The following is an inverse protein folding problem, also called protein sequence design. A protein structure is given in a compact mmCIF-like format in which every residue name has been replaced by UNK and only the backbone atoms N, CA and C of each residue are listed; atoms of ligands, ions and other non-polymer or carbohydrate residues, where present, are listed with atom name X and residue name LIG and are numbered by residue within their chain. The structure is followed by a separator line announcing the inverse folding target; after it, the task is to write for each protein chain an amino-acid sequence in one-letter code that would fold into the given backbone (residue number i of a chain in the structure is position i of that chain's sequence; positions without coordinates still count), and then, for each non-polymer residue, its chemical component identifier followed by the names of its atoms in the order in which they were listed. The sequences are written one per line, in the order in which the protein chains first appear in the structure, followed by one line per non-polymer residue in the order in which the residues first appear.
data_IF_583885552825
#
_entry.id   IF_583885552825
#
_cell.length_a   1.000
_cell.length_b   1.000
_cell.length_c   1.000
_cell.angle_alpha   90.00
_cell.angle_beta   90.00
_cell.angle_gamma   90.00
#
_symmetry.space_group_name_H-M   'P 1'
#
loop_
_entity.id
_entity.type
_entity.pdbx_description
1 polymer ?
#
# COMPACT_ATOMS: atom_id res chain seq x y z
N UNK A 1 -3.78 0.75 -3.34
CA UNK A 1 -3.97 2.14 -3.44
C UNK A 1 -4.43 2.82 -2.42
N UNK A 2 -4.00 4.08 -2.55
CA UNK A 2 -4.74 5.12 -0.99
C UNK A 2 -5.68 5.56 -1.41
N UNK A 3 -6.86 5.94 -0.70
CA UNK A 3 -7.63 7.03 -0.52
C UNK A 3 -7.34 8.36 -0.36
N UNK A 4 -7.64 9.70 -1.01
CA UNK A 4 -6.98 10.78 -0.46
C UNK A 4 -7.57 11.35 1.05
N UNK A 5 -8.09 10.65 1.87
CA UNK A 5 -8.90 10.92 3.05
C UNK A 5 -8.21 10.02 4.01
N UNK A 6 -8.08 10.25 5.45
CA UNK A 6 -7.90 9.99 6.82
C UNK A 6 -9.09 8.97 7.13
N UNK A 7 -9.12 8.42 8.17
CA UNK A 7 -10.50 7.40 8.45
C UNK A 7 -9.17 7.24 10.15
N UNK A 8 -10.17 7.29 11.21
CA UNK A 8 -10.03 6.98 12.47
C UNK A 8 -10.10 5.72 12.66
N UNK A 9 -9.22 4.95 13.77
CA UNK A 9 -10.01 3.51 13.92
C UNK A 9 -10.84 3.72 15.57
N UNK A 10 -11.91 3.06 15.75
CA UNK A 10 -12.65 3.44 16.71
C UNK A 10 -11.91 3.05 17.93
N UNK A 11 -11.03 1.78 17.89
CA UNK A 11 -10.49 1.50 19.31
C UNK A 11 -9.14 1.93 19.54
N UNK A 12 -8.59 2.14 18.51
CA UNK A 12 -7.51 3.05 19.42
C UNK A 12 -7.18 4.35 18.99
N UNK A 13 -8.05 4.96 18.27
CA UNK A 13 -8.26 6.50 17.61
C UNK A 13 -7.03 7.27 17.08
N UNK A 14 -6.07 6.33 16.26
CA UNK A 14 -5.16 5.95 15.46
C UNK A 14 -5.73 6.94 14.32
N UNK A 15 -5.22 7.86 13.50
CA UNK A 15 -5.72 8.36 12.39
C UNK A 15 -5.06 7.76 10.84
N UNK A 16 -5.15 7.17 9.66
CA UNK A 16 -4.40 6.39 9.09
C UNK A 16 -5.29 6.49 7.55
N UNK A 17 -4.11 6.30 6.64
CA UNK A 17 -5.27 6.20 4.85
C UNK A 17 -5.24 4.94 5.18
N UNK A 18 -6.86 5.15 4.28
CA UNK A 18 -7.29 3.61 4.58
C UNK A 18 -7.08 3.05 2.93
N UNK A 19 -6.41 1.62 3.29
CA UNK A 19 -6.31 1.15 1.82
C UNK A 19 -7.36 0.00 0.94
N UNK A 20 -7.01 -0.32 -0.01
CA UNK A 20 -8.56 -1.03 -0.89
C UNK A 20 -8.78 -2.14 -0.06
N UNK A 21 -7.86 -2.88 0.30
CA UNK A 21 -7.49 -3.76 0.86
C UNK A 21 -8.58 -4.12 2.17
N UNK A 22 -8.66 -3.11 3.07
CA UNK A 22 -9.14 -2.81 4.23
C UNK A 22 -10.23 -2.55 3.68
N UNK A 23 -10.60 -1.81 3.20
CA UNK A 23 -11.87 -1.24 2.85
C UNK A 23 -12.40 -2.74 2.17
N UNK A 24 -12.09 -3.46 1.58
CA UNK A 24 -12.84 -4.63 1.18
C UNK A 24 -12.96 -5.63 1.94
N UNK A 25 -12.00 -6.02 3.12
CA UNK A 25 -12.24 -7.14 3.98
C UNK A 25 -13.48 -6.34 5.15
N UNK A 26 -13.63 -5.15 5.59
CA UNK A 26 -14.83 -4.56 6.34
C UNK A 26 -15.90 -4.23 5.41
N UNK A 27 -16.04 -4.64 4.18
CA UNK A 27 -17.19 -4.09 3.33
C UNK A 27 -17.86 -5.42 2.75
N UNK A 28 -17.22 -6.41 2.87
CA UNK A 28 -16.82 -8.13 2.59
C UNK A 28 -17.06 -7.61 0.97
N UNK A 29 -16.24 -6.65 0.08
CA UNK A 29 -16.31 -7.08 -1.29
C UNK A 29 -16.10 -7.76 -1.90
N UNK A 30 -16.72 -8.49 -3.38
CA UNK A 30 -16.57 -9.59 -4.10
C UNK A 30 -15.29 -8.80 -4.69
N UNK A 31 -14.28 -10.12 -5.07
CA UNK A 31 -13.36 -10.23 -5.91
C UNK A 31 -13.32 -9.16 -7.41
N UNK A 32 -12.39 -8.38 -7.04
CA UNK A 32 -12.24 -7.34 -8.45
C UNK A 32 -12.32 -8.11 -9.85
N UNK A 33 -12.69 -7.85 -10.93
CA UNK A 33 -12.20 -8.62 -12.29
C UNK A 33 -11.38 -7.78 -12.65
N UNK A 34 -10.65 -8.58 -13.53
CA UNK A 34 -9.46 -7.80 -13.87
C UNK A 34 -9.49 -6.69 -15.05
N UNK A 35 -8.75 -5.29 -15.18
CA UNK A 35 -8.47 -4.70 -15.09
C UNK A 35 -7.87 -4.35 -16.24
N UNK A 36 -8.10 -4.90 -17.53
CA UNK A 36 -6.83 -5.06 -18.99
C UNK A 36 -7.36 -4.03 -20.10
N UNK A 37 -7.45 -2.38 -19.63
CA UNK A 37 -7.85 -1.70 -20.83
C UNK A 37 -6.94 -1.93 -22.47
N UNK A 38 -5.98 -2.29 -21.89
CA UNK A 38 -4.73 -2.64 -23.41
C UNK A 38 -5.37 -3.16 -24.17
N UNK A 39 -6.09 -4.58 -23.60
CA UNK A 39 -6.48 -5.61 -24.40
C UNK A 39 -7.58 -5.40 -25.40
N UNK A 40 -8.53 -4.39 -24.59
CA UNK A 40 -10.21 -3.84 -25.00
C UNK A 40 -9.12 -2.75 -26.39
N UNK A 41 -8.63 -1.71 -26.14
CA UNK A 41 -8.19 -0.76 -26.83
C UNK A 41 -7.86 -1.26 -28.59
N UNK A 42 -7.02 -2.85 -28.06
CA UNK A 42 -6.76 -3.09 -29.09
C UNK A 42 -7.44 -4.26 -30.13
N UNK A 43 -8.70 -4.09 -29.87
CA UNK A 43 -9.18 -5.09 -30.10
C UNK A 43 -10.61 -4.24 -30.60
N UNK A 44 -11.35 -4.72 -32.02
CA UNK A 44 -11.00 -3.75 -32.68
C UNK A 44 -10.78 -2.26 -32.39
N UNK A 45 -9.76 -1.47 -32.96
CA UNK A 45 -10.23 0.35 -32.67
C UNK A 45 -11.39 0.76 -33.18
N UNK A 46 -11.27 1.76 -32.01
CA UNK A 46 -12.71 2.94 -32.53
C UNK A 46 -11.94 3.62 -33.53
N UNK A 47 -12.74 3.83 -34.40
CA UNK A 47 -12.08 5.00 -35.74
C UNK A 47 -11.62 6.23 -34.85
N UNK A 48 -11.95 6.73 -33.98
CA UNK A 48 -11.82 8.09 -33.11
C UNK A 48 -9.96 7.71 -32.63
N UNK A 49 -9.16 6.60 -32.55
CA UNK A 49 -8.09 6.47 -32.45
C UNK A 49 -7.67 5.63 -33.43
N UNK A 50 -7.58 4.80 -34.13
CA UNK A 50 -7.40 3.53 -35.14
C UNK A 50 -6.00 3.90 -35.89
N UNK A 51 -6.35 5.40 -36.45
CA UNK A 51 -4.93 5.85 -36.99
C UNK A 51 -3.50 6.42 -35.58
N UNK A 52 -3.79 6.69 -34.86
CA UNK A 52 -2.74 6.82 -33.94
C UNK A 52 -2.82 5.55 -32.86
N UNK A 53 -3.18 4.47 -33.13
CA UNK A 53 -2.94 3.38 -32.56
C UNK A 53 -2.00 2.02 -33.69
N UNK A 54 -2.14 2.74 -34.84
CA UNK A 54 -1.75 2.53 -35.95
C UNK A 54 -0.03 2.94 -36.25
N UNK A 55 -0.10 3.96 -35.95
CA UNK A 55 1.55 5.02 -35.84
C UNK A 55 1.92 4.74 -34.41
N UNK A 56 1.88 4.68 -33.43
CA UNK A 56 2.01 4.97 -32.21
C UNK A 56 1.46 4.06 -31.00
N UNK A 57 1.29 3.00 -31.23
CA UNK A 57 0.19 1.61 -30.35
C UNK A 57 0.58 1.65 -28.55
N UNK A 58 2.11 1.88 -28.44
CA UNK A 58 1.93 1.72 -26.87
C UNK A 58 1.83 3.02 -26.70
N UNK A 59 1.91 4.55 -26.73
CA UNK A 59 1.64 5.30 -26.66
C UNK A 59 0.38 6.16 -26.59
N UNK A 60 -0.49 5.51 -27.64
CA UNK A 60 -2.19 5.70 -27.48
C UNK A 60 -2.53 4.55 -26.38
N UNK A 61 -2.19 3.23 -26.55
CA UNK A 61 -3.38 2.33 -25.28
C UNK A 61 -2.83 3.28 -23.79
N UNK A 62 -1.62 3.62 -23.40
CA UNK A 62 -1.05 4.21 -22.47
C UNK A 62 -2.38 5.78 -22.50
N UNK A 63 -2.57 6.35 -23.29
CA UNK A 63 -2.96 7.64 -23.40
C UNK A 63 -4.74 8.01 -23.03
N UNK A 64 -5.30 6.23 -24.20
CA UNK A 64 -6.72 6.48 -23.66
C UNK A 64 -6.70 5.17 -22.39
N UNK A 65 -5.60 4.45 -21.88
CA UNK A 65 -5.94 3.90 -20.55
C UNK A 65 -6.35 5.20 -19.49
N UNK A 66 -4.97 6.05 -19.49
CA UNK A 66 -5.28 6.88 -18.08
C UNK A 66 -6.59 8.04 -18.84
N UNK A 67 -6.94 8.00 -19.72
CA UNK A 67 -8.20 8.85 -20.03
C UNK A 67 -9.55 8.50 -20.17
N UNK A 68 -9.44 7.06 -19.51
CA UNK A 68 -10.01 6.17 -19.15
C UNK A 68 -10.38 6.12 -17.46
N UNK A 69 -9.32 6.23 -16.96
CA UNK A 69 -8.82 5.94 -15.65
C UNK A 69 -9.14 7.38 -14.70
N UNK A 70 -9.08 8.69 -15.62
CA UNK A 70 -9.84 9.95 -15.41
C UNK A 70 -10.97 10.09 -15.33
N UNK A 71 -11.60 9.51 -16.27
CA UNK A 71 -12.82 9.14 -16.65
C UNK A 71 -13.79 8.21 -15.56
N UNK A 72 -13.13 7.34 -15.32
CA UNK A 72 -14.15 6.60 -14.08
C UNK A 72 -13.57 7.33 -12.63
N UNK A 73 -12.62 8.09 -12.13
CA UNK A 73 -12.44 8.87 -11.23
C UNK A 73 -13.42 9.63 -10.95
N UNK A 74 -13.36 10.43 -11.90
CA UNK A 74 -14.54 11.76 -12.49
C UNK A 74 -16.18 11.11 -12.52
N UNK A 75 -16.65 10.08 -12.64
CA UNK A 75 -17.99 9.69 -11.87
C UNK A 75 -18.15 9.23 -10.83
N UNK A 76 -19.25 10.26 -9.93
CA UNK A 76 -19.09 9.76 -8.32
C UNK A 76 -19.35 8.59 -7.74
N UNK A 77 -20.31 7.42 -8.59
CA UNK A 77 -20.65 6.24 -8.47
C UNK A 77 -19.70 5.50 -9.28
N UNK A 78 -18.79 6.01 -9.51
CA UNK A 78 -17.94 4.55 -10.32
C UNK A 78 -18.72 4.20 -11.68
N UNK A 79 -19.93 4.30 -11.84
CA UNK A 79 -20.73 3.98 -13.23
C UNK A 79 -20.52 4.81 -14.40
N UNK A 80 -20.69 4.18 -15.65
CA UNK A 80 -20.61 4.67 -16.72
C UNK A 80 -21.55 5.95 -16.43
N UNK A 81 -21.20 7.26 -17.60
CA UNK A 81 -22.10 8.21 -17.19
C UNK A 81 -22.77 7.96 -18.66
N UNK A 82 -23.83 9.09 -17.57
CA UNK A 82 -24.78 9.41 -19.00
C UNK A 82 -24.13 10.47 -20.11
N UNK A 83 -24.17 10.99 -21.54
CA UNK A 83 -23.19 11.58 -22.10
C UNK A 83 -24.39 12.13 -23.63
N UNK A 84 -25.44 11.68 -23.52
CA UNK A 84 -26.41 11.98 -24.12
C UNK A 84 -26.92 13.50 -24.83
N UNK A 85 -26.85 14.28 -23.53
CA UNK A 85 -27.29 15.78 -23.71
C UNK A 85 -25.96 16.47 -24.04
N UNK A 86 -25.15 15.50 -24.19
CA UNK A 86 -24.11 16.77 -24.94
C UNK A 86 -24.12 17.17 -25.83
N UNK A 87 -23.51 18.13 -26.62
CA UNK A 87 -23.92 18.71 -28.47
C UNK A 87 -22.88 18.13 -28.84
N UNK A 88 -22.90 17.79 -30.62
CA UNK A 88 -22.04 16.95 -31.15
C UNK A 88 -20.87 17.88 -31.35
N UNK A 89 -19.73 16.77 -31.42
CA UNK A 89 -18.60 17.83 -30.98
C UNK A 89 -17.25 16.61 -31.03
N UNK A 90 -16.03 17.04 -31.24
CA UNK A 90 -15.05 16.04 -30.86
C UNK A 90 -14.90 15.31 -30.00
N UNK A 91 -15.14 16.38 -28.66
CA UNK A 91 -15.28 15.95 -27.54
C UNK A 91 -16.37 14.96 -27.18
N UNK A 92 -17.20 14.73 -27.45
CA UNK A 92 -18.17 14.16 -27.16
C UNK A 92 -18.00 12.66 -28.01
N UNK A 93 -17.62 13.02 -29.20
CA UNK A 93 -16.67 12.01 -30.07
C UNK A 93 -16.05 10.75 -28.86
N UNK A 94 -14.73 11.46 -28.55
CA UNK A 94 -14.18 10.80 -27.82
C UNK A 94 -14.30 10.27 -26.57
N UNK A 95 -15.31 10.67 -25.80
CA UNK A 95 -15.72 11.21 -24.47
C UNK A 95 -16.51 9.47 -24.76
N UNK A 96 -17.64 9.28 -25.71
CA UNK A 96 -18.79 8.62 -26.15
C UNK A 96 -17.49 7.06 -26.85
N UNK A 97 -16.39 7.32 -27.25
CA UNK A 97 -15.82 5.65 -27.44
C UNK A 97 -14.96 5.88 -26.02
N UNK A 98 -14.65 6.05 -24.99
CA UNK A 98 -14.14 6.59 -23.96
C UNK A 98 -15.55 5.21 -23.35
N UNK A 99 -16.18 5.70 -23.03
CA UNK A 99 -17.96 4.98 -22.80
C UNK A 99 -18.26 3.81 -23.11
N UNK A 100 -17.89 3.44 -24.49
CA UNK A 100 -18.35 2.09 -25.17
C UNK A 100 -17.26 1.02 -24.80
N UNK A 101 -15.62 1.91 -24.86
CA UNK A 101 -14.64 0.93 -24.78
C UNK A 101 -14.46 0.72 -22.83
N UNK A 102 -15.20 1.15 -22.39
CA UNK A 102 -15.85 0.57 -20.38
C UNK A 102 -16.64 0.26 -20.84
N UNK A 103 -17.96 -0.12 -21.64
CA UNK A 103 -18.85 -0.84 -21.84
C UNK A 103 -18.73 -2.55 -21.92
N UNK A 104 -17.53 -2.54 -23.06
CA UNK A 104 -16.89 -3.80 -23.84
C UNK A 104 -16.17 -4.41 -22.23
N UNK A 105 -15.37 -3.61 -21.45
CA UNK A 105 -14.75 -3.88 -19.84
C UNK A 105 -15.72 -4.73 -19.61
N UNK A 106 -16.84 -4.05 -19.10
CA UNK A 106 -18.45 -4.37 -18.43
C UNK A 106 -18.16 -3.97 -16.60
N UNK A 107 -18.12 -4.63 -15.68
CA UNK A 107 -18.01 -4.40 -14.30
C UNK A 107 -16.27 -4.31 -14.05
N UNK A 108 -15.18 -4.18 -14.75
CA UNK A 108 -13.80 -4.30 -14.32
C UNK A 108 -13.56 -2.68 -13.72
N UNK A 109 -12.54 -2.53 -13.40
CA UNK A 109 -12.70 -1.21 -13.03
C UNK A 109 -10.63 -1.26 -12.27
N UNK A 110 -10.29 0.12 -12.57
CA UNK A 110 -8.95 0.28 -11.89
C UNK A 110 -8.29 -0.12 -10.84
N UNK A 111 -7.35 -0.72 -10.56
CA UNK A 111 -6.80 -1.57 -8.92
C UNK A 111 -7.27 -0.72 -8.11
N UNK A 112 -8.08 -1.23 -7.21
CA UNK A 112 -8.64 -0.71 -5.58
C UNK A 112 -9.72 0.10 -5.86
N UNK A 113 -10.56 0.66 -6.64
CA UNK A 113 -11.72 0.84 -7.16
C UNK A 113 -12.66 -0.08 -7.31
N UNK A 114 -12.67 -1.67 -7.10
CA UNK A 114 -14.01 -2.41 -7.07
C UNK A 114 -14.47 -2.26 -5.61
N UNK A 115 -13.64 -2.29 -4.07
CA UNK A 115 -13.97 -2.31 -3.28
C UNK A 115 -15.02 -0.80 -2.97
N UNK A 116 -14.21 0.56 -3.32
CA UNK A 116 -15.14 1.86 -3.70
C UNK A 116 -16.12 1.45 -3.95
N UNK A 117 -16.77 0.94 -5.26
CA UNK A 117 -17.93 0.99 -5.65
C UNK A 117 -18.80 -0.02 -4.65
N UNK A 118 -17.98 -0.55 -4.51
CA UNK A 118 -19.12 -1.97 -3.78
C UNK A 118 -19.84 -1.13 -2.58
N UNK A 119 -18.54 -0.40 -1.82
CA UNK A 119 -19.47 0.54 -0.67
C UNK A 119 -20.27 1.68 -1.44
N UNK A 120 -19.91 2.14 -2.43
CA UNK A 120 -21.32 2.86 -2.96
C UNK A 120 -22.53 2.28 -2.97
N UNK A 121 -22.52 1.50 -3.26
CA UNK A 121 -24.15 0.42 -3.55
C UNK A 121 -24.11 -0.14 -2.22
N UNK A 122 -23.12 -0.62 -1.31
CA UNK A 122 -23.67 -1.39 -0.02
C UNK A 122 -24.78 -1.03 0.90
N UNK A 123 -26.01 -1.42 1.61
CA UNK A 123 -26.86 -0.57 1.82
C UNK A 123 -25.86 0.00 3.61
N UNK A 124 -26.49 0.21 4.40
CA UNK A 124 -25.85 1.12 5.84
C UNK A 124 -26.33 -0.07 6.75
N UNK A 125 -25.65 -0.23 7.79
CA UNK A 125 -25.20 -0.64 8.59
C UNK A 125 -24.72 -2.24 8.21
N UNK A 126 -23.62 -2.51 7.26
CA UNK A 126 -23.45 -3.79 6.49
C UNK A 126 -21.95 -4.33 6.61
N UNK A 127 -21.06 -3.17 6.70
CA UNK A 127 -19.99 -3.21 7.48
C UNK A 127 -19.76 -3.99 8.65
N UNK A 128 -18.39 -4.52 8.44
CA UNK A 128 -18.19 -5.67 10.06
C UNK A 128 -17.49 -4.67 10.75
N UNK A 129 -17.19 -3.29 10.61
CA UNK A 129 -16.13 -2.16 11.41
C UNK A 129 -16.28 -0.74 11.00
N UNK A 130 -17.03 0.00 11.89
CA UNK A 130 -16.68 1.33 11.75
C UNK A 130 -15.50 1.92 11.27
N UNK A 131 -15.62 2.94 10.15
CA UNK A 131 -14.51 3.67 9.27
C UNK A 131 -15.00 4.74 9.23
N UNK A 132 -14.91 5.89 10.33
CA UNK A 132 -15.25 7.02 10.55
C UNK A 132 -13.98 8.00 9.93
N UNK A 133 -14.43 8.80 9.21
CA UNK A 133 -13.80 9.85 8.82
C UNK A 133 -13.25 10.73 9.34
N UNK A 134 -11.92 11.70 9.05
CA UNK A 134 -10.97 12.39 9.88
C UNK A 134 -11.65 13.67 9.27
N UNK A 135 -11.70 14.58 9.84
CA UNK A 135 -12.16 15.98 9.29
C UNK A 135 -11.22 16.70 8.96
N UNK A 136 -11.42 17.53 7.38
CA UNK A 136 -10.47 18.16 6.63
C UNK A 136 -9.54 17.24 6.12
N UNK A 137 -9.56 15.94 6.15
CA UNK A 137 -8.50 15.30 5.97
C UNK A 137 -8.58 14.94 4.07
N UNK A 138 -10.14 14.96 3.82
CA UNK A 138 -10.40 14.67 2.01
C UNK A 138 -9.18 15.95 1.36
N UNK A 139 -8.63 15.82 0.77
CA UNK A 139 -7.36 16.28 -0.50
C UNK A 139 -8.58 17.54 -1.27
N UNK A 140 -8.41 18.60 -1.38
CA UNK A 140 -9.30 19.51 -2.40
C UNK A 140 -9.65 19.37 -3.81
N UNK A 141 -8.44 18.41 -4.47
CA UNK A 141 -8.55 18.01 -5.57
C UNK A 141 -8.49 16.45 -5.87
N UNK A 142 -9.25 15.65 -4.61
CA UNK A 142 -9.85 14.42 -4.55
C UNK A 142 -11.01 14.35 -5.95
N UNK A 143 -11.18 13.51 -6.70
CA UNK A 143 -11.73 13.59 -8.01
C UNK A 143 -13.38 12.66 -7.49
N UNK A 144 -14.07 13.33 -8.30
CA UNK A 144 -16.07 12.90 -7.65
C UNK A 144 -16.17 11.99 -6.97
N UNK A 145 -15.88 10.49 -7.50
CA UNK A 145 -15.80 9.15 -7.30
C UNK A 145 -15.11 9.10 -5.74
N UNK A 146 -14.19 9.58 -5.23
CA UNK A 146 -13.49 10.14 -3.90
C UNK A 146 -14.23 10.63 -2.96
N UNK A 147 -14.46 11.63 -3.39
CA UNK A 147 -15.45 12.87 -2.56
C UNK A 147 -16.62 11.81 -2.07
N UNK A 148 -17.28 11.03 -3.22
CA UNK A 148 -18.73 10.20 -3.09
C UNK A 148 -18.22 9.09 -1.94
N UNK A 149 -17.28 8.35 -1.80
CA UNK A 149 -16.66 7.57 -0.95
C UNK A 149 -16.13 8.13 0.45
N UNK A 150 -16.17 9.54 0.75
CA UNK A 150 -15.92 10.25 1.97
C UNK A 150 -17.22 10.21 2.27
N UNK A 151 -18.05 10.91 1.93
CA UNK A 151 -19.57 11.40 2.38
C UNK A 151 -19.75 10.74 2.88
N UNK A 152 -20.21 9.13 1.55
CA UNK A 152 -20.74 8.03 2.45
C UNK A 152 -20.25 7.47 3.53
N UNK A 153 -18.95 6.99 3.83
CA UNK A 153 -18.59 7.03 4.66
C UNK A 153 -18.54 7.69 6.15
N UNK A 154 -18.58 9.21 5.70
CA UNK A 154 -19.09 9.94 7.01
C UNK A 154 -20.58 9.86 7.37
N UNK A 155 -21.74 9.91 6.30
CA UNK A 155 -22.85 10.17 6.17
C UNK A 155 -23.11 8.55 7.23
N UNK A 156 -22.46 7.46 7.20
CA UNK A 156 -22.76 6.39 7.94
C UNK A 156 -22.23 6.04 9.50
N UNK A 157 -20.54 6.58 9.73
CA UNK A 157 -20.06 6.66 10.68
C UNK A 157 -19.82 7.58 11.02
N UNK A 158 -20.11 8.75 11.05
CA UNK A 158 -19.59 10.17 11.09
C UNK A 158 -18.13 10.86 10.89
N UNK A 159 -18.00 11.71 11.45
CA UNK A 159 -17.00 12.17 11.38
C UNK A 159 -15.61 12.71 12.62
N UNK A 160 -14.76 12.38 13.31
CA UNK A 160 -13.64 12.52 13.96
C UNK A 160 -12.81 13.85 13.52
N UNK A 161 -12.64 14.76 14.89
CA UNK A 161 -11.96 16.09 14.73
C UNK A 161 -10.41 15.67 14.41
N UNK A 162 -10.01 16.23 13.19
CA UNK A 162 -8.56 16.03 12.91
C UNK A 162 -7.76 16.29 14.44
N UNK A 163 -6.73 15.58 14.83
CA UNK A 163 -5.58 15.37 15.43
C UNK A 163 -4.93 16.00 15.11
N UNK A 164 -4.76 17.84 15.87
CA UNK A 164 -3.42 18.76 15.10
C UNK A 164 -2.33 17.62 15.46
N UNK A 165 -1.57 17.99 14.47
CA UNK A 165 -0.34 17.51 14.15
C UNK A 165 0.62 18.32 15.38
N UNK A 166 0.51 18.06 16.37
CA UNK A 166 0.97 18.50 17.35
C UNK A 166 2.76 18.40 17.26
N UNK A 167 3.53 19.54 17.19
CA UNK A 167 5.11 19.40 17.10
C UNK A 167 5.48 19.04 18.73
N UNK A 168 5.80 17.30 18.68
CA UNK A 168 5.81 16.44 19.88
C UNK A 168 7.44 17.16 20.34
N UNK A 169 8.06 17.73 19.35
CA UNK A 169 9.71 17.36 19.33
C UNK A 169 9.93 19.23 20.25
N UNK A 170 10.97 19.00 21.26
CA UNK A 170 10.75 20.26 21.95
C UNK A 170 11.67 21.29 20.67
N UNK A 171 10.65 22.45 21.01
CA UNK A 171 11.36 23.83 20.34
C UNK A 171 12.27 24.27 19.78
N UNK A 172 12.92 24.50 18.43
CA UNK A 172 14.40 24.85 18.38
C UNK A 172 15.09 23.70 17.54
N UNK A 173 14.44 22.22 18.14
CA UNK A 173 14.98 20.82 17.04
C UNK A 173 15.02 20.52 16.23
N UNK A 174 15.89 19.52 15.34
CA UNK A 174 15.95 19.23 13.85
C UNK A 174 13.92 18.28 13.67
N UNK A 175 14.09 17.87 14.74
CA UNK A 175 12.12 16.89 14.60
C UNK A 175 11.84 17.92 14.76
N UNK A 176 11.26 19.13 15.26
CA UNK A 176 10.56 19.98 15.96
C UNK A 176 10.10 20.67 14.29
N UNK A 177 11.40 21.23 13.87
CA UNK A 177 11.20 21.87 12.17
C UNK A 177 10.77 20.63 11.28
N UNK A 178 11.24 19.47 11.01
CA UNK A 178 10.36 18.64 10.31
C UNK A 178 9.12 18.40 10.65
N UNK A 179 8.67 17.97 11.71
CA UNK A 179 7.52 17.89 12.09
C UNK A 179 6.73 19.38 11.47
N UNK A 180 6.87 20.49 11.34
CA UNK A 180 6.58 22.15 11.16
C UNK A 180 6.13 21.51 9.76
N UNK A 181 6.24 20.54 8.83
CA UNK A 181 6.25 20.29 7.65
C UNK A 181 6.83 21.49 6.33
N UNK A 182 6.69 21.18 5.45
CA UNK A 182 6.30 21.93 4.01
C UNK A 182 5.32 23.00 3.97
N UNK A 183 4.62 23.28 5.33
CA UNK A 183 3.90 24.05 5.03
C UNK A 183 3.91 25.44 6.02
N UNK A 184 5.20 25.05 6.55
CA UNK A 184 5.65 26.19 7.21
C UNK A 184 6.50 27.10 6.17
N UNK A 185 6.40 28.17 6.77
CA UNK A 185 6.77 29.70 5.80
C UNK A 185 8.21 29.35 5.49
N UNK A 186 8.97 29.53 6.55
CA UNK A 186 10.68 29.37 6.74
C UNK A 186 10.66 27.94 7.62
N UNK A 187 11.62 27.14 7.11
CA UNK A 187 12.20 25.76 7.47
C UNK A 187 13.30 26.51 7.90
N UNK A 188 13.87 27.24 9.15
CA UNK A 188 14.61 27.30 9.76
C UNK A 188 16.19 26.07 9.98
N UNK A 189 17.33 26.12 9.75
CA UNK A 189 18.38 25.35 10.04
C UNK A 189 18.15 25.37 11.22
N UNK A 190 17.87 24.19 12.24
CA UNK A 190 17.95 24.25 13.59
C UNK A 190 19.43 23.23 13.25
N UNK A 191 20.16 23.90 14.98
CA UNK A 191 21.21 23.21 15.11
C UNK A 191 21.82 22.06 15.27
N UNK A 192 22.92 21.47 14.88
CA UNK A 192 23.02 19.61 14.91
C UNK A 192 22.69 19.46 16.67
N UNK A 193 21.13 18.24 16.22
CA UNK A 193 21.00 17.62 17.56
C UNK A 193 20.56 15.98 17.41
N UNK A 194 20.25 15.66 18.39
CA UNK A 194 20.12 13.93 18.25
C UNK A 194 18.90 13.61 18.10
N UNK A 195 17.90 14.87 17.36
CA UNK A 195 16.42 14.38 17.50
C UNK A 195 16.38 13.17 15.94
N UNK A 196 16.95 14.09 15.16
CA UNK A 196 16.94 13.50 13.73
C UNK A 196 18.74 12.62 13.25
N UNK A 197 18.59 11.68 12.78
CA UNK A 197 20.13 10.35 13.17
C UNK A 197 19.75 10.09 11.54
N UNK A 198 20.62 9.97 10.64
CA UNK A 198 20.95 8.78 9.47
C UNK A 198 21.87 8.42 9.55
N UNK A 199 22.14 7.09 9.47
CA UNK A 199 23.25 6.02 9.31
C UNK A 199 23.49 4.92 8.48
N UNK A 200 24.64 5.21 7.58
CA UNK A 200 25.21 4.44 6.88
C UNK A 200 25.23 2.68 7.57
N UNK A 201 24.68 1.18 6.92
CA UNK A 201 25.29 0.59 7.61
C UNK A 201 24.90 -0.55 6.51
N UNK A 202 25.77 -1.87 6.72
CA UNK A 202 26.23 -2.34 5.79
C UNK A 202 25.18 -3.01 5.49
N UNK A 203 24.18 -3.79 5.67
CA UNK A 203 23.28 -4.97 5.73
C UNK A 203 22.12 -5.01 6.43
N UNK A 204 20.98 -5.51 6.43
CA UNK A 204 19.81 -5.63 6.85
C UNK A 204 20.24 -6.17 8.47
N UNK A 205 20.78 -7.17 8.67
CA UNK A 205 21.21 -7.74 10.00
C UNK A 205 21.87 -6.57 10.91
N UNK A 206 23.17 -6.14 10.34
CA UNK A 206 23.24 -5.42 10.95
C UNK A 206 22.51 -4.11 11.34
N UNK A 207 21.61 -3.45 10.83
CA UNK A 207 20.74 -2.49 10.73
C UNK A 207 20.04 -2.78 12.31
N UNK A 208 19.96 -4.46 12.10
CA UNK A 208 18.93 -4.75 13.45
C UNK A 208 19.92 -5.09 14.80
N UNK A 209 20.98 -4.75 14.43
CA UNK A 209 21.75 -5.48 15.63
C UNK A 209 22.37 -3.76 16.08
N UNK A 210 22.34 -2.84 15.20
CA UNK A 210 22.62 -1.23 15.77
C UNK A 210 21.09 -1.24 16.05
N UNK A 211 20.01 -0.87 15.65
CA UNK A 211 18.25 -0.82 16.38
C UNK A 211 18.36 -1.64 17.16
N UNK A 212 18.88 -2.52 18.34
CA UNK A 212 18.57 -3.60 19.14
C UNK A 212 19.67 -2.52 20.14
N UNK A 213 20.89 -2.59 19.96
CA UNK A 213 21.79 -1.84 20.61
C UNK A 213 21.53 -0.52 21.18
N UNK A 214 20.71 0.59 20.32
CA UNK A 214 19.65 1.72 20.29
C UNK A 214 19.21 1.53 21.15
N UNK A 215 18.07 0.86 20.96
CA UNK A 215 16.83 0.48 22.12
C UNK A 215 17.45 0.27 23.71
N UNK A 216 18.26 -0.44 24.08
CA UNK A 216 19.15 -0.99 25.02
C UNK A 216 19.57 0.25 25.55
N UNK A 217 20.55 1.32 25.10
CA UNK A 217 20.64 2.47 25.31
C UNK A 217 19.81 3.30 25.89
N UNK A 218 18.75 4.08 24.94
CA UNK A 218 17.60 4.51 25.61
C UNK A 218 16.94 3.97 26.58
N UNK A 219 16.66 2.58 27.01
CA UNK A 219 16.26 2.20 28.19
C UNK A 219 17.04 2.67 29.18
N UNK A 220 18.81 2.01 29.37
CA UNK A 220 19.29 2.21 30.01
C UNK A 220 19.29 3.76 30.20
N UNK A 221 19.70 4.36 29.46
CA UNK A 221 18.97 6.33 29.71
C UNK A 221 17.49 6.87 30.33
N UNK A 222 16.83 5.72 30.80
CA UNK A 222 15.41 6.24 31.37
C UNK A 222 14.42 6.36 30.08
N UNK A 223 14.43 6.06 29.31
CA UNK A 223 13.24 5.77 28.20
C UNK A 223 12.83 4.54 28.46
N UNK A 224 11.28 4.89 29.13
CA UNK A 224 10.37 3.68 29.07
C UNK A 224 10.93 2.72 27.55
N UNK A 225 10.34 1.46 27.61
CA UNK A 225 10.87 0.60 26.53
C UNK A 225 9.39 0.74 25.50
N UNK A 226 7.92 0.84 25.93
CA UNK A 226 6.84 1.34 25.23
C UNK A 226 7.06 2.79 24.61
N UNK A 227 7.76 3.67 24.61
CA UNK A 227 7.76 4.79 23.61
C UNK A 227 8.94 4.61 22.79
N UNK A 228 9.33 3.77 22.60
CA UNK A 228 10.61 3.21 21.58
C UNK A 228 9.80 1.88 20.67
N UNK A 229 9.49 2.45 19.46
CA UNK A 229 8.76 1.55 18.22
C UNK A 229 10.36 1.36 17.31
N UNK A 230 10.27 0.36 16.36
CA UNK A 230 11.63 0.23 15.61
C UNK A 230 10.39 -0.74 14.45
N UNK A 231 10.48 0.17 13.54
CA UNK A 231 10.08 -0.33 12.31
C UNK A 231 10.83 -1.26 10.86
N UNK A 232 10.22 -1.98 10.75
CA UNK A 232 10.97 -2.79 9.65
C UNK A 232 9.99 -3.02 8.32
N UNK A 233 10.90 -2.70 6.85
CA UNK A 233 10.44 -3.10 5.56
C UNK A 233 11.28 -4.92 5.30
N UNK A 234 12.05 -5.08 6.24
CA UNK A 234 13.33 -6.11 5.74
C UNK A 234 12.35 -7.16 6.66
N UNK A 235 13.31 -8.36 6.53
CA UNK A 235 12.94 -9.61 7.56
C UNK A 235 12.62 -9.68 9.17
N UNK A 236 11.56 -9.72 9.67
CA UNK A 236 11.54 -9.75 11.10
C UNK A 236 12.59 -10.55 11.89
N UNK A 237 12.49 -11.64 11.20
CA UNK A 237 13.68 -12.64 11.44
C UNK A 237 14.66 -11.87 12.25
N UNK A 238 15.28 -10.98 11.76
CA UNK A 238 16.46 -10.17 11.84
C UNK A 238 16.15 -9.30 13.25
N UNK A 239 14.91 -8.79 13.54
CA UNK A 239 14.86 -7.62 14.06
C UNK A 239 15.10 -9.03 15.31
N UNK A 240 13.98 -10.42 15.83
CA UNK A 240 13.36 -11.00 16.93
C UNK A 240 14.80 -11.19 17.23
N UNK A 241 15.54 -12.15 16.23
CA UNK A 241 17.40 -12.25 16.74
C UNK A 241 18.16 -11.39 17.31
N UNK A 242 18.06 -9.81 16.63
CA UNK A 242 18.91 -8.68 17.44
C UNK A 242 18.83 -8.20 18.76
N UNK A 243 17.27 -8.20 18.97
CA UNK A 243 16.73 -7.48 20.30
C UNK A 243 16.69 -8.83 21.80
N UNK A 244 16.75 -9.85 21.20
CA UNK A 244 17.00 -11.26 22.15
C UNK A 244 18.23 -11.32 22.19
N UNK A 245 19.22 -10.57 21.48
CA UNK A 245 20.72 -10.74 21.70
C UNK A 245 21.12 -9.94 22.97
N UNK A 246 20.40 -8.72 22.48
CA UNK A 246 20.20 -7.40 23.54
C UNK A 246 19.29 -7.42 24.89
N UNK A 247 19.05 -8.51 24.94
CA UNK A 247 17.69 -9.04 26.16
C UNK A 247 16.68 -7.86 26.36
N UNK A 248 16.18 -7.06 25.00
CA UNK A 248 14.90 -5.85 25.15
C UNK A 248 13.94 -6.88 24.64
N UNK A 249 12.91 -6.96 25.42
CA UNK A 249 11.59 -7.43 24.85
C UNK A 249 11.11 -6.84 24.12
N UNK A 250 10.20 -7.60 22.55
CA UNK A 250 9.74 -6.88 21.88
C UNK A 250 8.06 -7.41 21.81
N UNK A 251 7.48 -6.46 21.35
CA UNK A 251 5.94 -7.02 20.99
C UNK A 251 5.85 -6.26 19.30
N UNK A 252 4.80 -7.03 19.36
CA UNK A 252 4.11 -6.52 17.31
C UNK A 252 4.75 -7.41 16.35
N UNK A 253 5.33 -8.48 16.93
CA UNK A 253 6.36 -9.23 15.39
C UNK A 253 4.77 -10.20 15.19
N UNK A 254 4.69 -10.31 13.29
CA UNK A 254 3.92 -11.48 12.83
C UNK A 254 3.48 -12.85 13.54
N UNK A 255 2.08 -12.92 13.98
CA UNK A 255 2.07 -14.17 14.62
C UNK A 255 2.59 -15.51 14.24
N UNK A 256 2.98 -15.71 13.13
CA UNK A 256 3.99 -16.53 12.74
C UNK A 256 5.06 -16.03 11.58
N UNK A 257 6.49 -15.62 12.78
CA UNK A 257 7.59 -15.96 11.93
C UNK A 257 7.54 -16.80 10.71
N UNK A 258 7.96 -15.88 9.40
CA UNK A 258 7.97 -16.90 8.12
C UNK A 258 8.56 -18.30 8.80
N UNK A 259 8.61 -19.69 8.19
CA UNK A 259 9.35 -20.58 8.85
C UNK A 259 10.02 -20.84 7.45
N UNK A 260 11.73 -21.67 7.67
CA UNK A 260 12.10 -21.79 6.76
C UNK A 260 11.26 -23.14 5.64
N UNK A 261 10.82 -22.89 4.94
CA UNK A 261 10.74 -23.68 3.85
C UNK A 261 11.60 -24.68 3.48
N UNK A 262 11.76 -25.38 4.67
CA UNK A 262 12.82 -26.92 4.49
C UNK A 262 12.64 -28.08 3.49
N UNK A 263 11.17 -28.18 3.03
CA UNK A 263 10.59 -28.94 2.20
C UNK A 263 10.94 -28.41 0.69
N UNK A 264 10.59 -27.54 0.70
CA UNK A 264 10.89 -26.91 -0.81
C UNK A 264 12.34 -26.75 -1.28
N UNK A 265 12.92 -26.19 0.15
CA UNK A 265 14.36 -26.10 -0.69
C UNK A 265 15.12 -27.23 -0.73
N UNK A 266 14.72 -28.60 0.00
CA UNK A 266 15.00 -29.64 -0.22
C UNK A 266 15.08 -30.66 -1.56
N UNK A 267 14.20 -30.07 -1.81
CA UNK A 267 12.97 -30.37 -3.10
C UNK A 267 13.79 -29.68 -4.74
N UNK A 268 14.42 -28.54 -3.98
CA UNK A 268 15.28 -27.79 -5.04
C UNK A 268 16.52 -28.08 -5.04
N UNK A 269 16.91 -28.51 -4.27
CA UNK A 269 18.08 -28.91 -4.07
C UNK A 269 18.77 -30.51 -4.90
N UNK A 270 17.52 -31.31 -4.88
CA UNK A 270 17.17 -32.70 -5.29
C UNK A 270 17.22 -32.35 -6.80
N UNK A 271 16.26 -31.37 -7.54
CA UNK A 271 15.81 -30.95 -8.43
C UNK A 271 17.34 -30.84 -9.34
N UNK A 272 18.07 -29.84 -8.58
CA UNK A 272 19.08 -28.96 -9.09
C UNK A 272 20.42 -30.20 -9.01
N UNK A 273 20.16 -30.90 -7.81
CA UNK A 273 21.40 -32.28 -8.13
C UNK A 273 20.92 -33.11 -9.47
N UNK A 274 20.02 -33.47 -10.01
CA UNK A 274 19.44 -33.77 -11.06
C UNK A 274 20.46 -33.01 -12.52
N UNK A 275 20.60 -31.84 -12.72
CA UNK A 275 21.21 -31.13 -13.30
C UNK A 275 22.98 -31.25 -13.69
N UNK A 276 23.31 -32.27 -14.59
CA UNK A 276 24.82 -32.14 -15.01
C UNK A 276 25.26 -30.70 -15.00
N UNK A 277 26.56 -30.62 -14.84
CA UNK A 277 27.26 -30.49 -13.69
C UNK A 277 26.58 -30.14 -12.41
N UNK A 278 26.50 -30.81 -11.67
CA UNK A 278 25.77 -30.67 -10.08
C UNK A 278 27.13 -29.88 -9.63
N UNK A 279 26.35 -28.91 -8.73
CA UNK A 279 26.91 -27.98 -7.98
C UNK A 279 27.23 -28.28 -6.61
N UNK A 280 28.57 -28.41 -6.18
CA UNK A 280 28.50 -29.01 -5.37
C UNK A 280 27.83 -28.03 -4.04
N UNK A 281 28.02 -27.27 -3.54
CA UNK A 281 27.13 -26.75 -2.93
C UNK A 281 25.63 -27.11 -2.36
N UNK A 282 25.28 -27.84 -3.88
CA UNK A 282 23.76 -28.18 -3.65
C UNK A 282 24.09 -29.92 -2.81
N UNK A 283 24.88 -30.63 -3.40
CA UNK A 283 25.30 -31.88 -2.79
C UNK A 283 25.41 -31.60 -1.00
N UNK A 284 26.22 -30.11 -0.74
CA UNK A 284 26.52 -30.51 0.86
C UNK A 284 25.39 -29.88 1.52
N UNK A 285 24.79 -28.92 0.73
CA UNK A 285 22.76 -28.43 1.48
C UNK A 285 22.58 -29.42 1.48
N UNK A 286 21.93 -30.67 0.78
CA UNK A 286 21.40 -31.75 0.71
C UNK A 286 22.12 -32.90 1.95
N UNK A 287 23.27 -33.02 2.79
CA UNK A 287 23.71 -33.62 3.25
C UNK A 287 23.44 -33.05 4.75
N UNK A 288 22.95 -31.75 4.72
CA UNK A 288 23.03 -30.53 6.27
C UNK A 288 21.34 -30.36 5.87
N UNK A 289 20.56 -31.12 5.28
CA UNK A 289 19.02 -30.96 5.57
C UNK A 289 18.40 -32.19 6.43
N UNK A 290 17.99 -31.42 7.53
CA UNK A 290 17.12 -32.55 8.18
C UNK A 290 16.28 -33.66 7.85
N UNK A 291 15.70 -33.17 6.51
CA UNK A 291 15.37 -34.32 6.05
C UNK A 291 15.80 -35.39 5.21
N UNK A 292 17.47 -35.41 5.43
CA UNK A 292 17.51 -36.22 4.34
C UNK A 292 17.88 -37.58 5.35
N UNK A 293 17.81 -39.20 5.38
CA UNK A 293 17.97 -39.81 5.97
C UNK A 293 19.48 -39.89 6.70
N UNK A 294 20.34 -39.25 6.05
CA UNK A 294 21.49 -39.40 6.28
C UNK A 294 21.84 -38.33 7.98
N UNK A 295 21.16 -38.26 8.46
CA UNK A 295 21.50 -37.59 9.57
C UNK A 295 21.07 -37.80 10.85
N UNK A 296 20.74 -39.25 10.82
CA UNK A 296 19.95 -40.54 12.14
C UNK A 296 21.55 -41.27 12.01
N UNK A 297 22.54 -40.73 11.61
CA UNK A 297 23.79 -41.62 12.51
C UNK A 297 24.22 -40.59 13.68
N UNK A 298 23.38 -40.93 14.91
CA UNK A 298 24.60 -40.82 16.47
C UNK A 298 23.75 -42.51 17.49
#
# INVERSE_FOLDING_TARGET
MHYPFLIADPHSGLHYRLTDTRLAELSLAPRPSEWAPGREIAAPPDPVWAESLANAPVETISAVGSALEDLVLATPDLRMPRIEALPDSRAKRHLAALVDLWRRMGDALPEGLGPARHVLDLPTGRFLDALPVVEDSLDPLAPASMRSLYDRLRDEFGSVPAAPAERSAPWGSRLNALQGGLTTPEINVAPADDGLVFLGLRDPASCADFAAARARALIEGGCPAREIAVMTAGDPRQLARAFAAQGVPLSGLPASLPERDILGETVLHLLLAKCTPTPAMVLASLVLSPLMPCVDFR
#
